data_IF_714169316004
#
_entry.id   IF_714169316004
#
_cell.length_a   1.000
_cell.length_b   1.000
_cell.length_c   1.000
_cell.angle_alpha   90.00
_cell.angle_beta   90.00
_cell.angle_gamma   90.00
#
_symmetry.space_group_name_H-M   'P 1'
#
loop_
_entity.id
_entity.type
_entity.pdbx_description
1 polymer ?
#
# COMPACT_ATOMS: atom_id res chain seq x y z
N UNK A 1 1.27 17.42 -3.61
CA UNK A 1 2.89 17.08 -3.53
C UNK A 1 2.53 15.61 -3.71
N UNK A 2 3.58 15.02 -3.85
CA UNK A 2 3.80 13.33 -3.94
C UNK A 2 5.08 13.54 -3.31
N UNK A 3 5.17 12.78 -1.82
CA UNK A 3 5.81 12.56 -0.77
C UNK A 3 7.19 11.22 -1.10
N UNK A 4 6.18 10.06 -2.02
CA UNK A 4 6.61 9.00 -1.96
C UNK A 4 6.38 8.20 -3.06
N UNK A 5 7.48 7.91 -3.65
CA UNK A 5 7.06 7.25 -4.78
C UNK A 5 6.86 5.82 -4.60
N UNK A 6 5.66 5.31 -4.19
CA UNK A 6 4.87 3.85 -3.67
C UNK A 6 4.96 3.42 -4.96
N UNK A 7 4.66 3.99 -6.34
CA UNK A 7 3.79 3.25 -7.79
C UNK A 7 4.97 2.31 -7.91
N UNK A 8 6.54 2.89 -8.10
CA UNK A 8 7.65 1.99 -8.01
C UNK A 8 7.95 0.69 -7.14
N UNK A 9 7.66 0.83 -6.03
CA UNK A 9 7.59 -0.55 -5.27
C UNK A 9 6.55 -1.35 -5.32
N UNK A 10 5.17 -0.73 -5.73
CA UNK A 10 4.70 -1.50 -6.41
C UNK A 10 4.72 -2.55 -7.31
N UNK A 11 5.83 -1.80 -8.32
CA UNK A 11 5.98 -2.29 -9.93
C UNK A 11 6.82 -3.67 -9.58
N UNK A 12 8.03 -3.26 -8.60
CA UNK A 12 8.85 -4.06 -8.04
C UNK A 12 8.42 -4.99 -7.38
N UNK A 13 7.41 -5.27 -7.01
CA UNK A 13 6.98 -5.64 -5.67
C UNK A 13 6.00 -6.87 -6.67
N UNK A 14 5.33 -6.54 -7.64
CA UNK A 14 4.39 -7.50 -9.21
C UNK A 14 3.37 -6.44 -8.83
N UNK A 15 2.86 -5.95 -7.71
CA UNK A 15 1.49 -6.20 -7.02
C UNK A 15 0.27 -5.51 -8.25
N UNK A 16 -0.59 -6.37 -8.82
CA UNK A 16 -1.66 -5.60 -9.73
C UNK A 16 -1.92 -4.34 -9.65
N UNK A 17 -2.66 -3.78 -10.39
CA UNK A 17 -3.24 -2.36 -10.31
C UNK A 17 -4.56 -2.49 -9.59
N UNK A 18 -5.38 -3.46 -9.87
CA UNK A 18 -6.64 -3.80 -9.25
C UNK A 18 -6.66 -4.13 -7.75
N UNK A 19 -5.39 -4.59 -7.19
CA UNK A 19 -5.00 -5.30 -6.13
C UNK A 19 -4.77 -3.91 -5.38
N UNK A 20 -3.61 -3.07 -5.76
CA UNK A 20 -2.83 -1.46 -5.26
C UNK A 20 -4.56 -0.56 -5.42
N UNK A 21 -5.25 -0.57 -6.38
CA UNK A 21 -6.51 0.18 -5.86
C UNK A 21 -7.19 -0.26 -4.69
N UNK A 22 -7.07 -1.53 -4.37
CA UNK A 22 -7.63 -2.05 -3.25
C UNK A 22 -7.32 -1.56 -2.16
N UNK A 23 -5.67 -1.66 -1.64
CA UNK A 23 -5.15 -1.19 -0.64
C UNK A 23 -5.34 0.47 -0.15
N UNK A 24 -4.99 0.92 -1.36
CA UNK A 24 -5.24 2.59 -1.80
C UNK A 24 -6.49 3.09 -1.26
N UNK A 25 -7.58 2.32 -1.37
CA UNK A 25 -8.80 2.84 -0.93
C UNK A 25 -9.42 2.26 0.64
N UNK A 26 -8.62 1.35 0.73
CA UNK A 26 -7.93 1.07 2.58
C UNK A 26 -7.65 2.26 3.43
N UNK A 27 -6.57 1.99 2.90
CA UNK A 27 -5.27 3.13 3.64
C UNK A 27 -6.56 4.31 3.40
N UNK A 28 -6.79 5.08 2.64
CA UNK A 28 -7.40 6.18 2.57
C UNK A 28 -8.52 6.44 3.14
N UNK A 29 -8.95 5.66 4.04
CA UNK A 29 -10.23 5.64 4.94
C UNK A 29 -9.57 5.78 6.41
N UNK A 30 -7.98 5.17 6.62
CA UNK A 30 -7.45 5.31 8.00
C UNK A 30 -6.90 6.94 7.94
N UNK A 31 -6.02 7.88 6.55
CA UNK A 31 -5.74 8.51 5.91
C UNK A 31 -6.99 9.71 5.56
N UNK A 32 -8.07 10.16 5.75
CA UNK A 32 -8.54 10.94 4.57
C UNK A 32 -7.96 12.10 3.85
N UNK A 33 -7.82 12.65 4.57
CA UNK A 33 -6.73 14.05 4.28
C UNK A 33 -5.27 14.19 4.71
N UNK A 34 -4.86 13.59 5.12
CA UNK A 34 -2.91 13.19 5.29
C UNK A 34 -2.50 12.28 4.51
N UNK A 35 -2.50 13.17 3.29
CA UNK A 35 -1.40 12.78 2.25
C UNK A 35 -0.25 11.86 2.29
N UNK A 36 0.43 12.44 3.37
CA UNK A 36 2.22 12.27 3.99
C UNK A 36 1.93 10.43 4.39
N UNK A 37 0.92 10.88 5.31
CA UNK A 37 0.73 9.28 5.98
C UNK A 37 -0.15 8.43 5.00
N UNK A 38 -0.66 8.46 4.06
CA UNK A 38 -1.32 8.05 3.10
C UNK A 38 -0.34 7.09 2.33
N UNK A 39 0.14 7.91 1.91
CA UNK A 39 1.84 7.58 0.93
C UNK A 39 2.44 6.68 1.45
N UNK A 40 2.45 6.78 2.65
CA UNK A 40 3.78 6.67 3.46
C UNK A 40 3.78 4.75 3.78
N UNK A 41 2.08 5.06 4.43
CA UNK A 41 1.78 3.98 4.77
C UNK A 41 1.64 2.56 3.34
N UNK A 42 1.13 3.24 2.19
CA UNK A 42 0.97 2.09 1.37
C UNK A 42 2.83 1.61 0.43
N UNK A 43 3.22 2.99 1.04
CA UNK A 43 4.99 2.26 0.64
C UNK A 43 5.40 1.40 1.50
N UNK A 44 5.20 1.60 2.57
CA UNK A 44 5.40 0.92 3.19
C UNK A 44 4.93 -0.93 3.11
N UNK A 45 3.83 -1.09 3.17
CA UNK A 45 3.01 -2.27 2.72
C UNK A 45 3.66 -2.91 1.39
N UNK A 46 3.71 -2.15 0.42
CA UNK A 46 4.31 -2.49 -1.06
C UNK A 46 5.93 -2.75 -1.00
N UNK A 47 6.34 -2.29 -0.11
CA UNK A 47 8.07 -2.98 0.44
C UNK A 47 7.81 -4.11 1.51
N UNK A 48 7.15 -4.61 2.18
CA UNK A 48 6.48 -5.45 2.94
C UNK A 48 6.35 -6.69 1.99
N UNK A 49 5.39 -6.15 0.74
CA UNK A 49 5.40 -7.19 -0.31
C UNK A 49 6.27 -7.66 -1.15
N UNK A 50 7.11 -6.70 -1.74
CA UNK A 50 8.13 -6.72 -2.27
C UNK A 50 9.72 -7.63 -1.57
N UNK A 51 10.19 -7.15 0.01
CA UNK A 51 11.01 -8.13 0.50
C UNK A 51 10.21 -9.56 1.18
N UNK A 52 9.02 -10.22 0.49
CA UNK A 52 8.27 -11.39 0.78
C UNK A 52 8.41 -11.71 2.59
N UNK A 53 7.95 -10.22 3.02
CA UNK A 53 7.47 -10.26 4.77
C UNK A 53 6.48 -10.66 4.55
N UNK A 54 5.16 -10.07 3.33
CA UNK A 54 3.73 -10.66 3.87
C UNK A 54 3.32 -10.94 2.46
N UNK A 55 2.62 -11.89 2.48
CA UNK A 55 1.63 -12.08 1.07
C UNK A 55 0.73 -10.78 0.79
N UNK A 56 0.51 -10.47 -0.75
CA UNK A 56 -0.49 -9.82 -1.05
C UNK A 56 -2.03 -9.88 -0.54
N UNK A 57 -2.12 -11.39 -0.59
CA UNK A 57 -3.35 -11.21 0.04
C UNK A 57 -3.76 -11.38 1.68
N UNK A 58 -2.35 -11.77 2.23
CA UNK A 58 -2.40 -11.28 3.29
C UNK A 58 -2.28 -9.79 4.25
N UNK A 59 -1.60 -8.86 3.44
CA UNK A 59 -1.69 -7.46 3.77
C UNK A 59 -2.95 -6.69 3.37
N UNK A 60 -3.78 -7.35 2.34
CA UNK A 60 -5.09 -7.22 1.84
C UNK A 60 -6.12 -7.04 3.56
N UNK A 61 -5.73 -8.19 3.98
CA UNK A 61 -6.66 -9.07 5.41
C UNK A 61 -5.85 -7.69 6.19
N UNK A 62 -4.71 -7.62 6.01
CA UNK A 62 -4.02 -7.07 7.63
C UNK A 62 -4.79 -5.71 7.60
N UNK A 63 -4.65 -4.68 6.57
CA UNK A 63 -5.17 -3.30 6.34
C UNK A 63 -6.63 -3.19 6.25
N UNK A 64 -7.66 -4.23 6.01
CA UNK A 64 -9.17 -4.71 6.49
C UNK A 64 -9.33 -4.79 7.47
N UNK A 65 -8.63 -5.12 8.78
CA UNK A 65 -8.49 -5.37 10.02
C UNK A 65 -7.99 -4.49 10.62
N UNK A 66 -7.35 -3.35 10.64
CA UNK A 66 -7.20 -1.85 11.11
C UNK A 66 -7.85 -1.11 11.20
#
# INVERSE_FOLDING_TARGET
MRYFYYEKVAEEANIPQNKLDELMKIIRQEFPADDMMFELHLLRVCMSIRDHHVSMNEALRLEKAA
#
